data_IF_685185342685
#
_entry.id   IF_685185342685
#
_cell.length_a   1.000
_cell.length_b   1.000
_cell.length_c   1.000
_cell.angle_alpha   90.00
_cell.angle_beta   90.00
_cell.angle_gamma   90.00
#
_symmetry.space_group_name_H-M   'P 1'
#
loop_
_entity.id
_entity.type
_entity.pdbx_description
1 polymer ?
#
# COMPACT_ATOMS: atom_id res chain seq x y z
N UNK A 1 -30.47 -20.54 -19.86
CA UNK A 1 -31.21 -19.71 -18.80
C UNK A 1 -29.79 -19.40 -17.49
N UNK A 2 -29.56 -17.97 -17.63
CA UNK A 2 -28.60 -17.40 -16.64
C UNK A 2 -26.85 -17.95 -16.05
N UNK A 3 -26.58 -16.71 -16.73
CA UNK A 3 -24.79 -16.55 -16.46
C UNK A 3 -24.86 -15.87 -14.87
N UNK A 4 -24.08 -16.09 -14.31
CA UNK A 4 -22.97 -15.16 -12.84
C UNK A 4 -21.87 -15.38 -12.94
N UNK A 5 -21.13 -14.64 -13.35
CA UNK A 5 -19.53 -14.84 -13.33
C UNK A 5 -19.41 -13.76 -12.42
N UNK A 6 -18.03 -13.32 -11.45
CA UNK A 6 -17.20 -12.97 -10.65
C UNK A 6 -17.32 -13.04 -9.08
N UNK A 7 -16.64 -13.91 -8.86
CA UNK A 7 -14.75 -13.32 -8.86
C UNK A 7 -14.07 -14.65 -8.67
N UNK A 8 -12.57 -14.32 -8.86
CA UNK A 8 -11.70 -15.13 -8.86
C UNK A 8 -10.77 -14.23 -8.41
N UNK A 9 -9.67 -15.10 -7.43
CA UNK A 9 -8.43 -14.39 -6.73
C UNK A 9 -8.52 -13.80 -5.91
N UNK A 10 -7.83 -14.60 -4.49
CA UNK A 10 -6.67 -14.27 -3.67
C UNK A 10 -6.09 -15.05 -2.81
N UNK A 11 -6.01 -16.03 -3.02
CA UNK A 11 -5.45 -17.54 -2.34
C UNK A 11 -4.00 -17.74 -2.67
N UNK A 12 -3.04 -16.73 -3.25
CA UNK A 12 -1.48 -16.90 -2.88
C UNK A 12 -0.85 -15.14 -2.76
N UNK A 13 -0.47 -15.04 -1.36
CA UNK A 13 0.57 -15.02 -1.31
C UNK A 13 1.28 -15.04 0.34
N UNK A 14 1.70 -16.07 0.43
CA UNK A 14 3.36 -16.73 1.20
C UNK A 14 3.24 -15.54 2.17
N UNK A 15 3.00 -15.61 3.35
CA UNK A 15 3.65 -14.68 4.83
C UNK A 15 4.65 -15.29 4.93
N UNK A 16 5.61 -14.81 4.77
CA UNK A 16 6.94 -15.88 5.65
C UNK A 16 6.99 -15.18 6.80
N UNK A 17 7.13 -15.77 8.00
CA UNK A 17 7.38 -16.04 9.39
C UNK A 17 8.53 -14.67 9.94
N UNK A 18 8.27 -13.69 10.20
CA UNK A 18 8.62 -12.79 11.06
C UNK A 18 7.71 -11.15 10.75
N UNK A 19 7.31 -10.79 11.98
CA UNK A 19 5.57 -10.00 11.53
C UNK A 19 5.95 -8.99 11.10
N UNK A 20 7.04 -8.46 10.79
CA UNK A 20 7.47 -6.59 10.67
C UNK A 20 7.12 -6.05 9.05
N UNK A 21 6.12 -6.65 8.78
CA UNK A 21 5.83 -5.87 7.54
C UNK A 21 5.42 -4.05 7.49
N UNK A 22 7.34 -3.82 7.08
CA UNK A 22 7.14 -2.09 7.16
C UNK A 22 5.85 -1.47 6.54
N UNK A 23 5.15 -0.54 6.73
CA UNK A 23 4.27 0.18 5.77
C UNK A 23 4.92 0.72 4.44
N UNK A 24 6.08 0.87 3.90
CA UNK A 24 6.86 0.92 3.10
C UNK A 24 6.59 -0.20 1.77
N UNK A 25 7.16 -1.48 2.59
CA UNK A 25 7.08 -2.82 1.79
C UNK A 25 5.52 -3.85 1.57
N UNK A 26 4.58 -2.78 2.09
CA UNK A 26 2.85 -3.40 2.28
C UNK A 26 2.75 -2.25 0.80
N UNK A 27 2.91 -1.10 0.68
CA UNK A 27 2.94 -0.22 -0.42
C UNK A 27 3.29 -0.38 -1.55
N UNK A 28 4.71 -1.09 -1.74
CA UNK A 28 5.11 -1.74 -2.69
C UNK A 28 4.96 -2.69 -3.03
N UNK A 29 3.75 -3.73 -2.45
CA UNK A 29 3.40 -5.03 -2.76
C UNK A 29 1.94 -4.23 -3.94
N UNK A 30 1.10 -2.88 -3.14
CA UNK A 30 -0.14 -2.64 -3.47
C UNK A 30 0.05 -1.55 -4.09
N UNK A 31 1.08 -0.58 -4.57
CA UNK A 31 1.02 0.54 -5.40
C UNK A 31 0.53 0.53 -6.69
N UNK A 32 0.74 -0.79 -7.75
CA UNK A 32 0.02 -0.85 -8.52
C UNK A 32 -1.44 -1.26 -8.59
N UNK A 33 -2.07 -1.13 -7.68
CA UNK A 33 -3.62 -1.41 -7.42
C UNK A 33 -4.19 -0.10 -6.64
N UNK A 34 -3.16 0.83 -6.48
CA UNK A 34 -3.57 2.34 -5.89
C UNK A 34 -3.23 2.45 -4.61
N UNK A 35 -2.74 1.35 -3.41
CA UNK A 35 -2.22 1.91 -2.35
C UNK A 35 -2.56 0.66 -1.57
N UNK A 36 -3.89 0.22 -2.15
CA UNK A 36 -4.39 -0.94 -0.70
C UNK A 36 -5.89 -0.56 -0.23
N UNK A 37 -6.91 -0.88 0.25
CA UNK A 37 -8.03 -0.57 0.53
C UNK A 37 -7.48 0.24 2.05
N UNK A 38 -8.37 1.30 2.33
CA UNK A 38 -8.54 2.43 3.74
C UNK A 38 -8.26 1.13 4.96
N UNK A 39 -9.79 -0.04 4.45
CA UNK A 39 -9.75 -0.81 5.80
C UNK A 39 -8.70 -2.10 6.08
N UNK A 40 -7.86 -1.93 4.57
CA UNK A 40 -7.04 -3.13 4.97
C UNK A 40 -5.55 -2.27 5.85
N UNK A 41 -5.66 -1.00 5.43
CA UNK A 41 -4.86 -0.13 5.71
C UNK A 41 -4.97 -0.18 7.58
N UNK A 42 -6.33 0.17 8.06
CA UNK A 42 -6.28 0.40 9.54
C UNK A 42 -6.22 -1.38 9.92
N UNK A 43 -7.08 -2.41 9.17
CA UNK A 43 -6.66 -3.77 10.11
C UNK A 43 -4.94 -4.18 10.13
N UNK A 44 -4.11 -3.99 9.17
CA UNK A 44 -2.72 -4.09 9.36
C UNK A 44 -2.01 -3.14 10.44
N UNK A 45 -2.26 -2.11 10.17
CA UNK A 45 -1.33 -0.77 11.04
C UNK A 45 -1.96 -0.10 12.04
N UNK A 46 -3.73 -0.62 12.37
CA UNK A 46 -4.26 0.30 13.44
C UNK A 46 -4.20 1.61 13.63
N UNK A 47 -3.45 2.06 12.12
CA UNK A 47 -3.65 3.54 12.07
C UNK A 47 -4.48 4.07 10.54
N UNK A 48 -5.31 5.06 10.62
CA UNK A 48 -5.66 5.98 9.42
C UNK A 48 -5.27 5.66 8.26
N UNK A 49 -5.62 5.66 6.87
CA UNK A 49 -4.97 5.60 5.42
C UNK A 49 -4.63 6.86 5.85
N UNK A 50 -4.63 7.73 6.05
CA UNK A 50 -4.12 9.46 6.31
C UNK A 50 -2.47 9.44 6.83
N UNK A 51 -2.48 8.96 8.08
CA UNK A 51 -1.11 8.87 9.16
C UNK A 51 -0.23 7.86 8.16
N UNK A 52 -0.77 6.78 7.76
CA UNK A 52 -0.24 5.86 7.03
C UNK A 52 0.53 6.41 5.57
N UNK A 53 -0.28 7.23 5.28
CA UNK A 53 0.53 7.90 3.89
C UNK A 53 1.38 8.49 3.93
N UNK A 54 0.88 9.50 5.29
CA UNK A 54 1.83 10.78 5.61
C UNK A 54 3.13 10.12 5.88
N UNK A 55 2.94 9.06 7.21
CA UNK A 55 4.29 7.97 7.24
C UNK A 55 5.22 8.01 6.52
N UNK A 56 4.77 7.13 5.72
CA UNK A 56 5.31 6.45 4.10
C UNK A 56 5.85 7.78 3.65
N UNK A 57 5.64 9.28 3.18
CA UNK A 57 6.10 9.83 2.51
C UNK A 57 7.44 10.46 3.47
N UNK A 58 7.46 10.63 4.69
CA UNK A 58 8.32 10.72 5.73
C UNK A 58 9.36 9.93 5.55
N UNK A 59 9.37 8.46 5.73
CA UNK A 59 10.23 7.76 5.47
C UNK A 59 10.98 7.63 4.19
N UNK A 60 10.23 7.64 2.80
CA UNK A 60 10.97 7.91 1.78
C UNK A 60 11.68 9.54 1.45
N UNK A 61 11.44 10.43 2.56
CA UNK A 61 12.47 11.96 2.33
C UNK A 61 13.60 11.47 3.04
N UNK A 62 13.24 10.62 4.33
CA UNK A 62 14.26 10.68 5.33
C UNK A 62 15.27 9.23 5.01
N UNK A 63 15.03 8.36 4.22
CA UNK A 63 15.94 7.08 4.08
C UNK A 63 16.33 7.19 2.66
N UNK A 64 17.02 6.83 2.40
CA UNK A 64 17.67 6.47 1.13
C UNK A 64 16.99 4.96 0.71
N UNK A 65 15.82 5.24 0.37
CA UNK A 65 15.11 4.04 -0.10
C UNK A 65 15.84 2.81 -1.12
N UNK A 66 16.10 2.03 -0.47
CA UNK A 66 16.97 1.20 -1.16
C UNK A 66 15.80 0.51 -2.81
N UNK A 67 14.66 0.99 -3.18
CA UNK A 67 13.96 0.88 -4.22
C UNK A 67 14.61 1.50 -4.97
N UNK A 68 14.23 1.46 -6.55
CA UNK A 68 14.63 2.00 -7.66
C UNK A 68 14.13 3.15 -7.22
N UNK A 69 14.72 4.71 -8.06
CA UNK A 69 13.77 6.07 -8.12
C UNK A 69 12.53 5.44 -8.78
N UNK A 70 12.38 4.94 -10.28
CA UNK A 70 11.26 4.66 -10.74
C UNK A 70 9.90 3.89 -9.59
N UNK A 71 10.11 3.69 -8.95
CA UNK A 71 9.29 2.75 -7.57
C UNK A 71 9.50 3.61 -6.93
N UNK A 72 10.29 4.79 -6.38
CA UNK A 72 9.85 5.59 -5.43
C UNK A 72 8.80 6.69 -5.64
N UNK A 73 9.43 7.07 -7.42
CA UNK A 73 8.24 7.78 -7.78
C UNK A 73 6.60 7.79 -8.03
N UNK A 74 6.87 6.16 -8.43
CA UNK A 74 5.02 5.44 -8.45
C UNK A 74 4.75 6.01 -7.05
N UNK A 75 5.17 5.39 -5.63
CA UNK A 75 4.92 5.16 -4.86
C UNK A 75 4.48 6.85 -3.97
N UNK A 76 5.24 7.70 -3.95
CA UNK A 76 5.27 8.95 -3.74
C UNK A 76 3.88 9.62 -4.55
N UNK A 77 4.16 9.31 -5.87
CA UNK A 77 2.72 9.98 -6.75
C UNK A 77 1.19 8.95 -6.19
N UNK A 78 1.12 8.01 -5.85
CA UNK A 78 0.10 7.41 -4.96
C UNK A 78 -0.25 7.71 -3.70
N UNK A 79 0.78 7.96 -2.64
CA UNK A 79 0.56 8.59 -1.61
C UNK A 79 0.01 10.00 -1.59
N UNK A 80 0.65 10.55 -2.21
CA UNK A 80 0.25 12.21 -2.13
C UNK A 80 -0.80 12.00 -2.98
N UNK A 81 -2.04 11.06 -3.98
CA UNK A 81 -3.07 11.52 -4.36
C UNK A 81 -4.10 10.95 -3.67
N UNK A 82 -3.98 9.96 -2.61
CA UNK A 82 -4.31 9.34 -1.58
C UNK A 82 -4.78 10.70 -0.27
N UNK A 83 -3.65 11.23 -0.12
CA UNK A 83 -3.98 12.36 0.90
C UNK A 83 -4.75 13.55 -0.02
N UNK A 84 -4.68 13.30 -1.05
CA UNK A 84 -5.37 14.64 -1.54
C UNK A 84 -6.81 14.74 -1.94
N UNK A 85 -7.07 12.99 -1.85
CA UNK A 85 -8.77 12.61 -1.64
C UNK A 85 -9.51 12.68 -0.50
N UNK A 86 -8.34 12.32 0.36
CA UNK A 86 -8.29 12.20 1.89
C UNK A 86 -8.64 13.47 2.67
N UNK A 87 -8.61 14.29 2.18
CA UNK A 87 -8.69 15.82 2.51
C UNK A 87 -9.62 16.60 2.61
#
# INVERSE_FOLDING_TARGET
>A
MTVHQLRPNNERRNLPADNQTTPLDFLAQWYRHGGGSDQEIFETFGITSREYFSHILETLDDEHSDFSVATVAAIRSVARRRLWLAS
#
